data_IF_496455057526
#
_entry.id   IF_496455057526
#
_cell.length_a   1.000
_cell.length_b   1.000
_cell.length_c   1.000
_cell.angle_alpha   90.00
_cell.angle_beta   90.00
_cell.angle_gamma   90.00
#
_symmetry.space_group_name_H-M   'P 1'
#
loop_
_entity.id
_entity.type
_entity.pdbx_description
1 polymer ?
#
# COMPACT_ATOMS: atom_id res chain seq x y z
N UNK A 1 -4.82 -40.48 -92.82
CA UNK A 1 -5.67 -40.21 -91.52
C UNK A 1 -4.65 -40.56 -90.27
N UNK A 2 -4.01 -39.25 -89.78
CA UNK A 2 -4.61 -38.76 -88.60
C UNK A 2 -4.87 -39.89 -86.81
N UNK A 3 -3.71 -40.01 -86.15
CA UNK A 3 -4.53 -39.72 -85.10
C UNK A 3 -3.07 -39.58 -83.84
N UNK A 4 -3.43 -38.21 -83.26
CA UNK A 4 -2.01 -37.69 -82.84
C UNK A 4 -3.02 -37.58 -80.87
N UNK A 5 -2.57 -38.53 -80.10
CA UNK A 5 -3.15 -38.43 -79.19
C UNK A 5 -2.47 -38.06 -78.31
N UNK A 6 -1.59 -37.10 -77.99
CA UNK A 6 -1.17 -35.89 -77.07
C UNK A 6 -1.68 -36.12 -75.67
N UNK A 7 -1.06 -37.30 -75.04
CA UNK A 7 -1.19 -36.86 -73.74
C UNK A 7 -0.35 -36.43 -72.43
N UNK A 8 -0.31 -35.53 -72.11
CA UNK A 8 -0.04 -34.51 -70.96
C UNK A 8 1.30 -35.21 -69.72
N UNK A 9 2.68 -35.00 -70.10
CA UNK A 9 3.58 -34.36 -69.06
C UNK A 9 3.01 -34.60 -68.08
N UNK A 10 3.15 -35.78 -66.80
CA UNK A 10 2.58 -35.71 -65.39
C UNK A 10 4.04 -35.58 -64.90
N UNK A 11 4.61 -33.95 -64.49
CA UNK A 11 5.39 -33.88 -63.62
C UNK A 11 5.28 -34.39 -62.52
N UNK A 12 6.35 -35.62 -62.17
CA UNK A 12 5.50 -36.06 -61.32
C UNK A 12 6.84 -35.30 -59.72
N UNK A 13 5.92 -34.12 -59.49
CA UNK A 13 6.74 -33.93 -58.02
C UNK A 13 7.61 -33.91 -57.55
N UNK A 14 8.58 -33.94 -57.49
CA UNK A 14 9.89 -34.42 -56.63
C UNK A 14 9.14 -34.00 -55.13
N UNK A 15 9.01 -35.03 -54.44
CA UNK A 15 9.12 -34.62 -52.79
C UNK A 15 10.11 -33.73 -52.27
N UNK A 16 10.72 -32.71 -52.13
CA UNK A 16 11.30 -32.25 -51.20
C UNK A 16 11.64 -32.35 -50.07
N UNK A 17 12.48 -33.01 -49.68
CA UNK A 17 13.19 -33.53 -48.15
C UNK A 17 12.46 -32.54 -47.23
N UNK A 18 11.65 -32.56 -46.53
CA UNK A 18 11.22 -31.88 -45.65
C UNK A 18 12.04 -31.71 -44.54
N UNK A 19 13.02 -30.89 -44.23
CA UNK A 19 14.21 -30.62 -43.24
C UNK A 19 13.39 -30.84 -42.23
N UNK A 20 13.92 -31.64 -41.40
CA UNK A 20 12.74 -31.82 -40.00
C UNK A 20 13.18 -30.32 -39.08
N UNK A 21 12.55 -29.56 -39.15
CA UNK A 21 13.28 -28.45 -38.34
C UNK A 21 13.05 -28.89 -36.80
N UNK A 22 14.71 -28.95 -36.11
CA UNK A 22 14.82 -29.63 -34.66
C UNK A 22 14.13 -28.60 -34.18
N UNK A 23 13.02 -28.81 -33.17
CA UNK A 23 12.31 -28.62 -32.12
C UNK A 23 13.42 -27.51 -31.30
N UNK A 24 13.92 -26.73 -30.90
CA UNK A 24 14.69 -26.18 -29.94
C UNK A 24 14.22 -26.43 -28.38
N UNK A 25 14.64 -27.04 -27.42
CA UNK A 25 14.30 -27.53 -26.38
C UNK A 25 13.61 -26.19 -26.01
N UNK A 26 12.90 -26.32 -25.20
CA UNK A 26 12.17 -25.28 -24.59
C UNK A 26 13.16 -24.73 -23.18
N UNK A 27 13.54 -23.67 -23.44
CA UNK A 27 14.28 -23.42 -22.38
C UNK A 27 13.93 -23.32 -20.43
N UNK A 28 13.67 -24.36 -20.19
CA UNK A 28 12.21 -24.48 -18.89
C UNK A 28 13.04 -23.88 -18.06
N UNK A 29 14.41 -23.99 -17.76
CA UNK A 29 15.29 -23.15 -16.77
C UNK A 29 14.84 -21.91 -16.52
N UNK A 30 14.98 -20.88 -17.93
CA UNK A 30 14.31 -19.43 -17.96
C UNK A 30 13.23 -19.23 -17.92
N UNK A 31 12.33 -19.90 -17.85
CA UNK A 31 11.00 -19.68 -17.84
C UNK A 31 10.66 -20.06 -15.79
N UNK A 32 11.20 -21.25 -15.54
CA UNK A 32 11.26 -21.33 -14.31
C UNK A 32 12.28 -19.98 -13.30
N UNK A 33 13.49 -19.76 -13.86
CA UNK A 33 13.65 -18.51 -13.13
C UNK A 33 12.72 -17.36 -13.26
N UNK A 34 12.47 -17.27 -14.14
CA UNK A 34 11.54 -15.78 -14.85
C UNK A 34 9.89 -16.20 -13.11
N UNK A 35 9.39 -17.36 -13.53
CA UNK A 35 8.57 -17.51 -12.91
C UNK A 35 8.78 -17.16 -11.40
N UNK A 36 9.94 -17.77 -11.25
CA UNK A 36 10.46 -17.67 -9.48
C UNK A 36 10.62 -16.42 -9.11
N UNK A 37 11.42 -15.83 -10.08
CA UNK A 37 11.61 -14.03 -9.92
C UNK A 37 10.16 -13.22 -10.12
N UNK A 38 9.47 -13.96 -10.38
CA UNK A 38 7.86 -12.89 -10.22
C UNK A 38 6.93 -13.51 -8.93
N UNK A 39 7.40 -14.72 -8.78
CA UNK A 39 7.09 -15.24 -7.52
C UNK A 39 7.72 -14.89 -6.06
N UNK A 40 8.64 -14.71 -5.89
CA UNK A 40 9.50 -13.70 -4.49
C UNK A 40 9.24 -12.37 -4.92
N UNK A 41 9.13 -11.89 -6.13
CA UNK A 41 8.36 -10.28 -6.23
C UNK A 41 7.48 -9.90 -5.20
N UNK A 42 6.13 -10.88 -5.92
CA UNK A 42 5.03 -10.65 -5.64
C UNK A 42 4.40 -11.29 -3.78
N UNK A 43 5.75 -12.24 -3.32
CA UNK A 43 5.62 -12.78 -2.01
C UNK A 43 6.41 -11.69 -1.35
N UNK A 44 7.52 -10.89 -1.85
CA UNK A 44 8.23 -10.05 -1.15
C UNK A 44 6.82 -8.55 -0.82
N UNK A 45 6.32 -8.37 -1.70
CA UNK A 45 5.55 -7.51 -1.44
C UNK A 45 4.42 -7.76 -0.87
N UNK A 46 3.82 -9.08 -0.91
CA UNK A 46 2.64 -8.99 0.06
C UNK A 46 3.45 -9.26 1.80
N UNK A 47 4.25 -9.94 1.72
CA UNK A 47 4.52 -9.72 3.15
C UNK A 47 5.36 -8.76 3.65
N UNK A 48 5.46 -7.12 2.87
CA UNK A 48 5.87 -5.81 3.40
C UNK A 48 4.33 -5.39 3.54
N UNK A 49 3.28 -5.64 2.91
CA UNK A 49 2.13 -5.51 3.12
C UNK A 49 1.07 -5.73 4.11
N UNK A 50 1.58 -6.95 4.51
CA UNK A 50 0.95 -7.89 5.37
C UNK A 50 1.61 -7.45 7.00
N UNK A 51 3.18 -7.43 6.97
CA UNK A 51 4.05 -7.06 8.16
C UNK A 51 3.91 -5.76 8.28
N UNK A 52 3.75 -4.50 7.36
CA UNK A 52 3.13 -3.30 7.56
C UNK A 52 2.21 -3.18 8.19
N UNK A 53 1.05 -3.78 7.82
CA UNK A 53 -0.48 -3.98 8.43
C UNK A 53 -0.23 -4.11 10.15
N UNK A 54 0.44 -5.44 10.14
CA UNK A 54 0.59 -5.34 11.47
C UNK A 54 1.26 -4.80 12.69
N UNK A 55 2.53 -4.23 11.97
CA UNK A 55 3.42 -3.13 12.79
C UNK A 55 2.63 -2.03 12.93
N UNK A 56 1.58 -1.31 12.41
CA UNK A 56 0.65 0.02 12.49
C UNK A 56 -0.36 -0.61 13.55
N UNK A 57 -1.21 -2.06 13.42
CA UNK A 57 -2.14 -2.23 14.65
C UNK A 57 -1.19 -2.78 15.84
N UNK A 58 0.21 -2.73 15.71
CA UNK A 58 1.19 -3.02 17.21
C UNK A 58 1.05 -1.94 17.44
N UNK A 59 1.40 -0.47 16.70
CA UNK A 59 1.56 1.02 17.30
C UNK A 59 0.48 1.43 17.88
N UNK A 60 -0.52 1.09 16.82
CA UNK A 60 -2.00 1.58 17.50
C UNK A 60 -2.31 1.26 19.04
N UNK A 61 -2.36 -0.12 19.00
CA UNK A 61 -2.33 -0.92 20.49
C UNK A 61 -1.82 -0.64 21.46
N UNK A 62 0.00 -0.29 20.87
CA UNK A 62 0.71 -0.05 22.04
C UNK A 62 0.69 1.06 23.16
N UNK A 63 0.87 0.75 24.22
CA UNK A 63 0.80 1.75 25.75
C UNK A 63 1.87 2.35 25.58
N UNK A 64 2.67 2.74 24.89
CA UNK A 64 3.67 3.49 24.71
C UNK A 64 3.40 5.20 24.18
N UNK A 65 2.48 5.08 23.25
CA UNK A 65 1.91 6.12 22.46
C UNK A 65 0.40 6.35 23.04
N UNK A 66 0.38 6.34 23.98
CA UNK A 66 -0.99 7.07 24.74
C UNK A 66 -0.91 7.80 25.20
N UNK A 67 -2.09 9.00 25.30
CA UNK A 67 -1.54 10.76 25.74
C UNK A 67 -1.75 10.36 27.18
N UNK A 68 -0.82 10.50 27.97
CA UNK A 68 -0.52 10.62 29.25
C UNK A 68 -0.92 12.13 29.65
N UNK A 69 -0.18 13.13 29.46
CA UNK A 69 -0.17 14.60 29.41
C UNK A 69 -0.93 15.12 28.09
N UNK A 70 -2.47 16.50 28.99
CA UNK A 70 -2.17 17.04 27.81
C UNK A 70 -2.34 18.51 28.53
N UNK A 71 -1.43 19.26 27.71
CA UNK A 71 -0.69 20.86 28.20
C UNK A 71 -1.32 22.07 28.01
N UNK A 72 -2.11 22.54 28.26
CA UNK A 72 -2.71 23.99 27.93
C UNK A 72 -1.56 24.82 27.98
N UNK A 73 -1.31 26.02 26.91
CA UNK A 73 -0.37 27.08 26.77
C UNK A 73 -1.30 28.25 26.23
N UNK A 74 -1.42 29.57 26.88
CA UNK A 74 -1.22 30.81 25.51
C UNK A 74 -2.69 30.90 26.59
N UNK A 75 -3.39 30.06 27.63
CA UNK A 75 -4.78 30.76 27.90
C UNK A 75 -4.53 31.62 28.84
N UNK A 76 -5.69 32.39 28.98
CA UNK A 76 -5.86 34.03 29.63
C UNK A 76 -6.98 33.75 30.29
N UNK A 77 -7.97 33.73 29.98
CA UNK A 77 -9.30 33.81 29.96
C UNK A 77 -9.92 32.62 30.74
N UNK A 78 -9.93 31.57 29.91
CA UNK A 78 -10.22 29.87 30.24
C UNK A 78 -9.32 29.09 30.79
N UNK A 79 -9.74 28.78 32.12
CA UNK A 79 -8.70 27.69 32.78
C UNK A 79 -8.18 26.40 31.69
N UNK A 80 -7.53 26.03 31.92
CA UNK A 80 -6.74 24.80 31.52
C UNK A 80 -7.74 23.59 31.25
N UNK A 81 -7.89 22.86 32.38
CA UNK A 81 -8.77 22.33 32.32
C UNK A 81 -10.42 22.13 31.85
N UNK A 82 -10.57 23.56 31.73
CA UNK A 82 -12.24 23.88 30.51
C UNK A 82 -11.75 23.59 29.14
N UNK A 83 -10.20 24.06 28.55
CA UNK A 83 -10.13 23.80 27.19
C UNK A 83 -10.01 22.12 27.24
N UNK A 84 -9.19 21.28 28.46
CA UNK A 84 -8.94 19.88 28.14
C UNK A 84 -10.61 19.26 28.04
N UNK A 85 -11.39 20.12 28.60
CA UNK A 85 -12.88 19.26 28.55
C UNK A 85 -13.23 19.91 27.34
N UNK A 86 -13.16 21.30 26.69
CA UNK A 86 -13.53 21.22 25.01
C UNK A 86 -12.91 20.49 24.46
N UNK A 87 -12.14 20.05 24.26
CA UNK A 87 -10.74 19.17 23.57
C UNK A 87 -11.25 17.69 23.34
N UNK A 88 -12.09 17.31 24.10
CA UNK A 88 -12.93 16.13 24.50
C UNK A 88 -11.80 14.61 24.40
N UNK A 89 -10.36 15.06 24.54
CA UNK A 89 -9.42 14.04 24.79
C UNK A 89 -9.19 13.39 25.78
N UNK A 90 -9.55 11.78 25.88
CA UNK A 90 -9.30 11.30 27.04
C UNK A 90 -7.87 10.74 27.19
N UNK A 91 -7.49 11.37 28.40
CA UNK A 91 -6.06 10.23 28.80
C UNK A 91 -6.47 8.87 28.54
N UNK A 92 -5.27 7.98 27.80
CA UNK A 92 -4.81 6.55 27.81
C UNK A 92 -5.12 6.44 26.30
N UNK A 93 -6.09 7.15 25.23
CA UNK A 93 -6.28 7.04 24.10
C UNK A 93 -4.87 6.94 23.16
N UNK A 94 -4.89 6.12 22.43
CA UNK A 94 -3.37 6.56 21.05
C UNK A 94 -3.83 7.72 20.83
N UNK A 95 -2.20 8.54 21.09
CA UNK A 95 -2.57 9.56 20.18
C UNK A 95 -2.22 9.84 18.43
N UNK A 96 -1.98 8.50 17.88
CA UNK A 96 -2.08 8.61 16.47
C UNK A 96 -3.78 8.21 15.96
N UNK A 97 -4.14 8.29 16.81
CA UNK A 97 -6.13 7.73 16.77
C UNK A 97 -6.77 9.55 16.60
N UNK A 98 -6.01 10.30 17.41
CA UNK A 98 -6.78 11.74 17.53
C UNK A 98 -6.90 12.31 16.12
N UNK A 99 -7.94 13.49 15.57
CA UNK A 99 -7.58 14.09 14.99
C UNK A 99 -7.31 15.58 15.25
N UNK A 100 -6.08 15.96 15.70
CA UNK A 100 -5.84 16.83 16.19
C UNK A 100 -6.64 18.31 15.13
N UNK A 101 -6.78 18.28 13.89
CA UNK A 101 -7.61 19.38 13.20
C UNK A 101 -9.33 19.35 13.64
N UNK A 102 -9.52 18.18 14.11
CA UNK A 102 -10.89 18.67 14.88
C UNK A 102 -11.40 18.95 15.52
N UNK A 103 -10.15 17.99 16.86
CA UNK A 103 -9.62 18.62 18.40
C UNK A 103 -9.45 20.14 18.23
N UNK A 104 -8.89 20.90 17.45
CA UNK A 104 -8.57 22.64 16.99
C UNK A 104 -9.65 23.62 16.84
N UNK A 105 -10.71 22.09 15.94
CA UNK A 105 -12.46 23.36 15.25
C UNK A 105 -13.08 23.23 16.51
N UNK A 106 -13.15 21.96 17.25
CA UNK A 106 -13.79 21.54 18.70
C UNK A 106 -13.70 22.70 19.58
N UNK A 107 -12.31 23.39 19.85
CA UNK A 107 -11.71 24.34 20.92
C UNK A 107 -12.64 25.53 20.49
N UNK A 108 -12.25 25.65 19.15
CA UNK A 108 -12.44 27.52 18.73
C UNK A 108 -14.14 27.69 18.41
N UNK A 109 -14.83 26.76 18.37
CA UNK A 109 -16.49 26.69 18.43
C UNK A 109 -16.86 27.43 19.74
N UNK A 110 -15.65 27.75 20.38
CA UNK A 110 -16.30 28.26 21.80
C UNK A 110 -15.51 29.86 21.99
N UNK A 111 -16.49 30.75 22.08
CA UNK A 111 -16.10 32.57 21.61
C UNK A 111 -15.46 33.13 22.23
N UNK A 112 -14.87 32.24 23.33
CA UNK A 112 -13.20 32.99 23.96
C UNK A 112 -11.79 32.18 23.74
N UNK A 113 -12.10 31.51 22.45
CA UNK A 113 -11.35 31.26 21.78
C UNK A 113 -10.89 31.79 20.20
N UNK A 114 -9.97 32.59 19.84
CA UNK A 114 -9.82 33.06 18.34
C UNK A 114 -8.95 31.71 17.83
N UNK A 115 -7.76 31.52 18.47
CA UNK A 115 -7.38 30.51 17.03
C UNK A 115 -6.41 29.43 18.18
N UNK A 116 -6.74 28.32 17.80
CA UNK A 116 -6.50 27.29 18.61
C UNK A 116 -5.17 26.45 17.41
N UNK A 117 -4.09 25.76 17.86
CA UNK A 117 -3.33 24.73 17.75
C UNK A 117 -2.90 23.87 18.67
N UNK A 118 -3.29 22.82 18.13
CA UNK A 118 -3.14 21.50 18.56
C UNK A 118 -1.60 20.41 18.19
N UNK A 119 -0.93 19.95 18.74
CA UNK A 119 0.55 19.40 18.63
C UNK A 119 1.02 18.22 19.20
N UNK A 120 1.31 17.62 18.55
CA UNK A 120 1.52 15.89 19.40
C UNK A 120 3.41 16.32 19.44
N UNK A 121 3.41 15.96 20.93
CA UNK A 121 4.74 16.10 21.86
C UNK A 121 4.81 14.40 21.59
N UNK A 122 5.65 13.47 20.72
CA UNK A 122 6.01 12.09 21.04
C UNK A 122 6.68 11.91 22.72
N UNK A 123 6.83 11.05 23.43
CA UNK A 123 5.59 9.91 22.66
C UNK A 123 3.98 10.21 23.38
N UNK A 124 4.04 10.86 24.45
CA UNK A 124 2.50 10.53 25.34
C UNK A 124 1.99 12.14 25.65
N UNK A 125 2.47 13.46 24.91
CA UNK A 125 2.06 14.44 25.08
C UNK A 125 1.45 15.55 24.08
N UNK A 126 0.29 15.95 24.48
CA UNK A 126 -0.29 16.59 23.54
C UNK A 126 -0.34 18.37 24.01
N UNK A 127 -0.08 19.49 23.27
CA UNK A 127 -0.15 20.96 23.51
C UNK A 127 -1.00 21.51 22.81
#
# INVERSE_FOLDING_TARGET
MRDLKRNQNTTKKVRLNRRKKKSKPLSWRKILHRSLRIGVTLFSGALLLVGGFFVTQLLLASDLFRVEQVVVKGNSRLKGEQVVALSDIEIGINTFTLDLGLIGRKIEENPWVDTTRVRRIFPRQVV
#
